data_IF_716687890286
#
_entry.id   IF_716687890286
#
_cell.length_a   1.000
_cell.length_b   1.000
_cell.length_c   1.000
_cell.angle_alpha   90.00
_cell.angle_beta   90.00
_cell.angle_gamma   90.00
#
_symmetry.space_group_name_H-M   'P 1'
#
loop_
_entity.id
_entity.type
_entity.pdbx_description
1 polymer ?
#
# COMPACT_ATOMS: atom_id res chain seq x y z
N UNK A 1 3.26 -56.17 -76.17
CA UNK A 1 4.14 -55.79 -75.10
C UNK A 1 3.03 -54.22 -74.42
N UNK A 2 2.76 -54.85 -73.44
CA UNK A 2 1.37 -54.10 -72.78
C UNK A 2 2.61 -53.32 -71.71
N UNK A 3 2.37 -51.93 -71.46
CA UNK A 3 3.31 -51.13 -70.84
C UNK A 3 1.98 -50.57 -69.71
N UNK A 4 1.98 -51.55 -68.63
CA UNK A 4 0.81 -51.03 -67.16
C UNK A 4 1.31 -49.59 -66.49
N UNK A 5 0.82 -48.76 -66.34
CA UNK A 5 1.18 -47.50 -65.66
C UNK A 5 1.16 -47.85 -64.13
N UNK A 6 1.83 -47.61 -63.42
CA UNK A 6 2.25 -48.21 -61.92
C UNK A 6 1.14 -46.49 -61.49
N UNK A 7 0.70 -46.39 -61.05
CA UNK A 7 -0.41 -45.98 -60.06
C UNK A 7 0.50 -45.06 -58.75
N UNK A 8 1.45 -44.36 -58.39
CA UNK A 8 1.66 -44.06 -56.92
C UNK A 8 0.52 -43.48 -56.23
N UNK A 9 -0.38 -43.68 -55.49
CA UNK A 9 -0.87 -43.26 -54.35
C UNK A 9 -0.72 -42.86 -53.34
N UNK A 10 0.21 -41.10 -53.44
CA UNK A 10 0.54 -40.96 -52.45
C UNK A 10 -0.21 -40.66 -50.97
N UNK A 11 -0.33 -41.41 -50.11
CA UNK A 11 -0.93 -41.13 -48.88
C UNK A 11 -0.18 -39.94 -47.97
N UNK A 12 -1.28 -38.78 -47.79
CA UNK A 12 -0.87 -37.68 -47.71
C UNK A 12 -1.36 -37.94 -45.93
N UNK A 13 -0.48 -38.42 -45.08
CA UNK A 13 -0.92 -38.64 -43.67
C UNK A 13 -0.72 -37.19 -43.09
N UNK A 14 -2.27 -36.77 -43.11
CA UNK A 14 -2.20 -35.07 -41.92
C UNK A 14 -2.32 -35.69 -40.79
N UNK A 15 -0.97 -35.34 -40.11
CA UNK A 15 -0.86 -35.09 -38.83
C UNK A 15 -1.85 -33.87 -38.17
N UNK A 16 -3.39 -34.20 -37.53
CA UNK A 16 -3.95 -33.64 -37.31
C UNK A 16 -3.20 -33.29 -36.06
N UNK A 17 -2.48 -32.46 -34.86
CA UNK A 17 -1.75 -32.35 -34.30
C UNK A 17 -3.16 -31.73 -33.32
N UNK A 18 -3.54 -32.62 -32.70
CA UNK A 18 -4.78 -32.06 -31.67
C UNK A 18 -3.81 -31.33 -30.59
N UNK A 19 -4.01 -29.96 -30.86
CA UNK A 19 -3.71 -29.10 -29.62
C UNK A 19 -4.86 -29.26 -28.74
N UNK A 20 -4.62 -30.56 -27.62
CA UNK A 20 -5.39 -29.95 -26.57
C UNK A 20 -4.47 -28.67 -26.11
N UNK A 21 -5.29 -27.47 -26.39
CA UNK A 21 -5.10 -26.68 -25.88
C UNK A 21 -5.52 -27.37 -23.82
N UNK A 22 -4.12 -26.99 -22.80
CA UNK A 22 -4.15 -26.79 -21.75
C UNK A 22 -5.20 -25.98 -21.76
N UNK A 23 -5.88 -25.50 -19.96
CA UNK A 23 -6.84 -24.62 -20.27
C UNK A 23 -5.51 -23.62 -19.35
N UNK A 24 -5.65 -23.18 -20.77
CA UNK A 24 -4.06 -21.47 -19.92
C UNK A 24 -5.22 -21.38 -19.33
N UNK A 25 -4.99 -21.06 -17.64
CA UNK A 25 -5.10 -20.23 -16.90
C UNK A 25 -5.16 -19.13 -17.43
N UNK A 26 -5.76 -18.77 -17.78
CA UNK A 26 -6.04 -16.75 -18.25
C UNK A 26 -5.58 -16.29 -16.72
N UNK A 27 -4.42 -15.52 -16.68
CA UNK A 27 -3.78 -14.67 -15.75
C UNK A 27 -4.95 -13.76 -15.73
N UNK A 28 -5.94 -13.31 -14.59
CA UNK A 28 -7.14 -12.66 -15.04
C UNK A 28 -6.63 -11.37 -15.26
N UNK A 29 -7.04 -10.71 -16.58
CA UNK A 29 -6.99 -9.59 -17.10
C UNK A 29 -7.30 -8.75 -16.80
N UNK A 30 -6.89 -7.22 -16.31
CA UNK A 30 -7.62 -6.33 -15.74
C UNK A 30 -8.77 -5.31 -16.88
N UNK A 31 -10.15 -5.36 -16.43
CA UNK A 31 -11.12 -4.82 -17.42
C UNK A 31 -10.28 -3.08 -17.45
N UNK A 32 -9.77 -2.25 -16.44
CA UNK A 32 -9.63 -1.20 -16.89
C UNK A 32 -7.89 -1.39 -16.45
N UNK A 33 -7.26 -0.31 -17.40
CA UNK A 33 -5.38 0.27 -16.77
C UNK A 33 -5.47 1.63 -16.78
N UNK A 34 -5.03 2.36 -15.60
CA UNK A 34 -4.87 3.49 -15.76
C UNK A 34 -3.75 3.78 -15.41
N UNK A 35 -2.99 5.27 -16.36
CA UNK A 35 -1.47 5.69 -15.70
C UNK A 35 -1.26 6.95 -15.41
N UNK A 36 -0.53 7.18 -14.69
CA UNK A 36 -0.60 8.71 -13.79
C UNK A 36 -1.71 9.40 -13.50
N UNK A 37 -2.82 8.50 -12.77
CA UNK A 37 -4.24 9.13 -12.54
C UNK A 37 -4.05 9.49 -11.30
N UNK A 38 -5.11 10.86 -10.55
CA UNK A 38 -5.27 11.34 -9.40
C UNK A 38 -6.87 10.46 -9.45
N UNK A 39 -7.10 10.17 -8.30
CA UNK A 39 -8.74 9.95 -8.25
C UNK A 39 -9.29 10.36 -6.77
N UNK A 40 -10.19 11.28 -6.88
CA UNK A 40 -10.64 11.79 -5.71
C UNK A 40 -12.07 11.37 -5.07
N UNK A 41 -12.15 11.16 -3.83
CA UNK A 41 -13.29 10.76 -3.28
C UNK A 41 -13.80 12.17 -3.02
N UNK A 42 -15.32 12.05 -2.57
CA UNK A 42 -16.31 13.13 -2.41
C UNK A 42 -16.74 12.90 -0.76
N UNK A 43 -16.84 13.07 -0.07
CA UNK A 43 -17.81 12.90 0.95
C UNK A 43 -18.67 14.94 1.43
N UNK A 44 -19.84 14.69 1.03
CA UNK A 44 -20.69 15.88 1.67
C UNK A 44 -20.08 16.77 0.69
N UNK A 45 -19.86 16.53 -0.96
CA UNK A 45 -19.43 17.35 -1.78
C UNK A 45 -17.73 18.21 -1.41
N UNK A 46 -16.86 18.14 -0.54
CA UNK A 46 -16.04 18.19 -0.22
C UNK A 46 -14.45 16.93 -0.50
N UNK A 47 -13.94 17.37 -0.90
CA UNK A 47 -12.61 15.86 -0.90
C UNK A 47 -11.99 16.11 0.47
N UNK A 48 -12.73 14.62 0.48
CA UNK A 48 -11.77 13.41 2.43
C UNK A 48 -10.66 12.58 1.61
N UNK A 49 -10.72 12.17 0.40
CA UNK A 49 -9.08 11.58 -0.02
C UNK A 49 -8.85 12.03 -1.41
N UNK A 50 -7.38 12.25 -1.46
CA UNK A 50 -6.56 12.27 -2.35
C UNK A 50 -5.66 11.26 -2.89
N UNK A 51 -6.08 10.69 -3.81
CA UNK A 51 -4.96 9.20 -4.31
C UNK A 51 -3.74 9.14 -5.57
N UNK A 52 -2.63 9.65 -6.18
CA UNK A 52 -1.92 9.31 -7.18
C UNK A 52 -1.61 7.53 -6.78
N UNK A 53 -1.87 7.56 -8.21
CA UNK A 53 -1.30 6.40 -8.86
C UNK A 53 -0.37 6.55 -10.55
N UNK A 54 0.93 5.62 -10.20
CA UNK A 54 1.40 6.04 -11.64
C UNK A 54 1.02 4.91 -12.39
N UNK A 55 0.22 4.03 -12.06
CA UNK A 55 0.04 2.64 -12.62
C UNK A 55 -1.13 2.22 -12.04
N UNK A 56 -2.45 1.74 -12.28
CA UNK A 56 -3.82 1.22 -11.42
C UNK A 56 -4.76 0.58 -12.06
N UNK A 57 -4.75 -0.66 -11.96
CA UNK A 57 -5.28 -2.01 -12.96
C UNK A 57 -6.61 -2.28 -11.59
N UNK A 58 -7.82 -2.42 -12.27
CA UNK A 58 -8.97 -2.61 -11.65
C UNK A 58 -9.56 -4.09 -12.50
N UNK A 59 -9.87 -4.42 -11.39
CA UNK A 59 -10.03 -6.39 -11.86
C UNK A 59 -11.95 -6.11 -11.06
N UNK A 60 -12.72 -5.47 -11.70
CA UNK A 60 -14.60 -5.54 -11.55
C UNK A 60 -15.38 -6.76 -11.29
N UNK A 61 -14.92 -7.96 -11.73
CA UNK A 61 -15.52 -9.19 -11.27
C UNK A 61 -15.25 -9.76 -9.62
N UNK A 62 -13.89 -9.38 -9.79
CA UNK A 62 -13.07 -9.27 -8.58
C UNK A 62 -13.34 -8.79 -7.25
N UNK A 63 -13.39 -7.60 -7.87
CA UNK A 63 -13.47 -6.53 -6.80
C UNK A 63 -12.23 -6.44 -5.99
N UNK A 64 -11.14 -6.07 -7.24
CA UNK A 64 -9.60 -5.80 -6.88
C UNK A 64 -9.55 -4.79 -7.52
N UNK A 65 -8.57 -4.39 -7.29
CA UNK A 65 -7.59 -2.96 -7.36
C UNK A 65 -6.00 -3.29 -7.05
N UNK A 66 -5.30 -3.17 -8.07
CA UNK A 66 -3.55 -2.90 -7.67
C UNK A 66 -3.27 -2.15 -8.53
N UNK A 67 -1.70 -1.14 -7.88
CA UNK A 67 -2.10 0.23 -8.11
C UNK A 67 -0.28 0.13 -7.96
N UNK A 68 0.84 0.76 -8.00
CA UNK A 68 2.05 1.27 -8.40
C UNK A 68 2.69 2.53 -7.88
N UNK A 69 3.53 2.67 -6.92
CA UNK A 69 3.96 3.94 -6.45
C UNK A 69 2.78 5.25 -6.46
N UNK A 70 1.68 4.60 -5.17
CA UNK A 70 0.98 5.60 -4.49
C UNK A 70 1.28 6.06 -3.51
N UNK A 71 0.50 7.59 -4.24
CA UNK A 71 0.49 8.54 -3.26
C UNK A 71 -0.64 9.21 -2.38
N UNK A 72 -1.30 8.90 -1.28
CA UNK A 72 -2.65 9.43 -0.99
C UNK A 72 -2.37 10.98 0.34
N UNK A 73 -3.38 11.20 0.30
CA UNK A 73 -3.95 12.53 0.97
C UNK A 73 -5.31 12.30 1.94
N UNK A 74 -5.42 11.95 2.86
CA UNK A 74 -6.52 12.17 3.60
C UNK A 74 -6.74 13.76 4.21
N UNK A 75 -8.34 14.30 4.08
CA UNK A 75 -8.07 15.42 4.40
C UNK A 75 -9.77 15.55 5.56
N UNK A 76 -9.74 16.51 6.52
CA UNK A 76 -10.49 16.31 7.59
C UNK A 76 -11.21 17.22 6.99
N UNK A 77 -12.60 16.54 6.79
CA UNK A 77 -14.22 16.91 6.61
C UNK A 77 -14.34 17.91 7.34
N UNK A 78 -14.40 18.45 8.40
CA UNK A 78 -14.35 19.58 9.36
C UNK A 78 -13.62 20.75 8.66
N UNK A 79 -12.17 20.76 9.09
CA UNK A 79 -11.11 21.79 8.69
C UNK A 79 -10.87 21.67 7.11
N UNK A 80 -11.26 20.43 6.48
CA UNK A 80 -10.43 21.09 5.45
C UNK A 80 -8.93 20.54 5.12
N UNK A 81 -8.72 20.46 5.98
CA UNK A 81 -7.05 20.44 6.30
C UNK A 81 -6.25 19.08 5.99
N UNK A 82 -5.37 18.72 5.51
CA UNK A 82 -4.57 17.32 5.82
C UNK A 82 -4.60 16.40 7.18
N UNK A 83 -5.10 15.39 7.31
CA UNK A 83 -5.34 14.70 8.25
C UNK A 83 -4.02 13.80 8.14
N UNK A 84 -3.68 13.12 7.17
CA UNK A 84 -2.84 12.01 6.89
C UNK A 84 -2.46 12.11 5.79
N UNK A 85 -1.52 11.57 5.23
CA UNK A 85 -0.26 11.57 4.02
C UNK A 85 -0.07 9.96 4.27
N UNK A 86 0.25 9.35 2.64
CA UNK A 86 0.83 8.04 2.70
C UNK A 86 1.35 7.61 1.60
N UNK A 87 2.62 6.99 1.44
CA UNK A 87 3.19 6.24 0.10
C UNK A 87 3.65 5.10 0.39
N UNK A 88 3.31 4.27 -0.72
CA UNK A 88 3.92 2.80 -0.99
C UNK A 88 3.98 2.79 -2.19
N UNK A 89 5.04 1.63 -2.46
CA UNK A 89 5.68 1.34 -4.03
C UNK A 89 3.98 0.58 -4.47
N UNK A 90 3.41 -0.23 -3.75
CA UNK A 90 2.23 -1.53 -4.45
C UNK A 90 1.17 -1.04 -3.56
N UNK A 91 0.12 -0.95 -3.82
CA UNK A 91 -1.24 -1.28 -3.26
C UNK A 91 -2.00 -2.40 -3.60
N UNK A 92 -2.60 -3.55 -2.92
CA UNK A 92 -3.70 -4.24 -3.55
C UNK A 92 -4.48 -3.75 -2.25
N UNK A 93 -5.98 -4.33 -3.11
CA UNK A 93 -7.30 -3.32 -2.29
C UNK A 93 -8.20 -4.72 -2.78
N UNK A 94 -8.65 -5.46 -1.71
CA UNK A 94 -9.35 -6.65 -2.07
C UNK A 94 -11.09 -6.00 -1.50
N UNK A 95 -11.67 -5.42 -2.15
CA UNK A 95 -13.26 -5.08 -1.81
C UNK A 95 -14.51 -5.41 -0.86
N UNK A 96 -14.05 -7.56 -1.55
CA UNK A 96 -14.94 -8.47 -0.85
C UNK A 96 -14.59 -8.37 0.20
N UNK A 97 -13.11 -8.54 0.80
CA UNK A 97 -12.32 -8.87 1.98
C UNK A 97 -12.52 -7.13 3.38
N UNK A 98 -12.66 -6.26 2.40
CA UNK A 98 -12.56 -4.91 3.10
C UNK A 98 -11.08 -4.71 3.47
N UNK A 99 -9.95 -5.82 2.49
CA UNK A 99 -8.73 -5.76 2.93
C UNK A 99 -8.04 -4.77 1.90
N UNK A 100 -7.06 -4.12 2.50
CA UNK A 100 -5.98 -3.46 2.30
C UNK A 100 -4.19 -3.87 2.44
N UNK A 101 -4.27 -4.20 0.98
CA UNK A 101 -2.42 -4.18 1.30
C UNK A 101 -1.37 -3.67 0.64
N UNK A 102 -0.62 -2.97 1.37
CA UNK A 102 0.76 -1.95 1.35
C UNK A 102 1.50 -2.75 1.26
N UNK A 103 2.84 -2.41 0.05
CA UNK A 103 3.98 -2.81 0.09
C UNK A 103 5.27 -2.37 -0.74
N UNK A 104 6.52 -2.95 -0.23
CA UNK A 104 7.67 -2.21 -1.34
C UNK A 104 7.60 -1.06 -1.04
N UNK A 105 7.85 -1.07 0.48
CA UNK A 105 8.23 0.71 1.09
C UNK A 105 6.98 1.75 1.12
N UNK A 106 6.41 1.56 2.28
CA UNK A 106 5.44 2.25 3.27
C UNK A 106 5.92 3.47 4.23
N UNK A 107 4.81 4.14 4.14
CA UNK A 107 4.94 5.30 4.74
C UNK A 107 3.70 5.90 5.45
N UNK A 108 3.36 6.64 6.38
CA UNK A 108 2.00 6.59 6.45
C UNK A 108 2.82 7.99 7.79
N UNK A 109 1.82 9.07 7.37
CA UNK A 109 1.74 10.48 8.68
C UNK A 109 0.55 10.87 8.69
N UNK A 110 0.78 10.81 10.18
CA UNK A 110 -0.63 11.41 11.11
C UNK A 110 -0.14 12.97 11.41
N UNK A 111 -0.87 13.73 10.47
CA UNK A 111 -0.07 15.46 10.70
C UNK A 111 -0.63 15.73 12.02
N UNK A 112 -2.25 14.89 12.89
CA UNK A 112 -2.27 15.97 14.28
C UNK A 112 -1.46 15.23 15.19
N UNK A 113 -1.18 14.07 15.18
CA UNK A 113 -0.46 13.56 16.13
C UNK A 113 0.79 13.66 15.84
N UNK A 114 1.02 14.22 14.92
CA UNK A 114 2.53 14.44 14.56
C UNK A 114 3.60 12.98 14.30
N UNK A 115 2.78 11.95 14.03
CA UNK A 115 3.37 10.62 14.11
C UNK A 115 3.53 10.00 12.54
N UNK A 116 4.32 9.38 12.78
CA UNK A 116 4.99 8.64 11.07
C UNK A 116 5.19 7.23 11.48
N UNK A 117 4.68 6.05 10.88
CA UNK A 117 4.58 4.80 10.51
C UNK A 117 5.21 4.22 9.19
N UNK A 118 6.77 3.72 9.65
CA UNK A 118 7.30 3.34 8.20
C UNK A 118 7.42 2.21 8.91
N UNK A 119 7.08 0.80 7.34
CA UNK A 119 7.25 -0.86 7.37
C UNK A 119 7.73 -1.00 5.60
N UNK A 120 7.88 -2.31 5.40
CA UNK A 120 8.49 -2.69 4.08
C UNK A 120 6.96 -3.03 3.57
N UNK A 121 6.10 -3.89 4.96
CA UNK A 121 4.64 -3.93 4.14
C UNK A 121 3.57 -3.77 5.58
N UNK A 122 2.26 -3.20 5.14
CA UNK A 122 1.11 -3.37 6.00
C UNK A 122 0.02 -3.64 5.41
N UNK A 123 -0.64 -4.59 6.09
CA UNK A 123 -1.80 -4.55 6.12
C UNK A 123 -3.20 -4.29 6.70
N UNK A 124 -3.85 -3.97 6.20
CA UNK A 124 -5.20 -2.95 6.59
C UNK A 124 -6.64 -3.76 6.73
N UNK A 125 -7.12 -4.34 7.59
CA UNK A 125 -8.61 -4.62 7.50
C UNK A 125 -9.53 -4.18 8.35
N UNK A 126 -10.05 -3.36 7.28
CA UNK A 126 -10.65 -2.05 7.40
C UNK A 126 -12.32 -2.34 8.54
N UNK A 127 -12.81 -3.97 7.82
CA UNK A 127 -13.82 -4.14 8.87
C UNK A 127 -13.49 -4.54 10.21
N UNK A 128 -12.23 -4.39 10.88
CA UNK A 128 -12.36 -4.82 12.36
C UNK A 128 -11.33 -4.02 12.77
N UNK A 129 -10.74 -2.85 11.92
CA UNK A 129 -10.52 -1.43 12.42
C UNK A 129 -8.49 -1.48 12.47
N UNK A 130 -8.11 -3.00 11.88
CA UNK A 130 -6.58 -3.55 12.33
C UNK A 130 -5.47 -3.47 11.22
N UNK A 131 -4.85 -2.35 11.67
CA UNK A 131 -3.60 -2.55 10.55
C UNK A 131 -2.60 -3.10 11.40
N UNK A 132 -1.66 -4.49 10.73
CA UNK A 132 -0.95 -4.91 11.04
C UNK A 132 0.21 -4.98 9.88
N UNK A 133 1.29 -5.91 10.43
CA UNK A 133 2.66 -6.09 9.68
C UNK A 133 3.10 -7.48 9.47
N UNK A 134 3.76 -8.16 8.43
CA UNK A 134 3.78 -9.13 8.89
C UNK A 134 4.91 -9.29 9.51
N UNK A 135 5.10 -10.65 10.06
CA UNK A 135 5.04 -10.92 11.50
C UNK A 135 7.16 -10.51 11.48
N UNK A 136 7.76 -11.42 10.43
CA UNK A 136 9.17 -10.66 10.41
C UNK A 136 9.81 -9.30 9.91
N UNK A 137 8.56 -8.39 9.35
CA UNK A 137 8.58 -7.20 9.25
C UNK A 137 9.15 -5.65 10.29
N UNK A 138 10.05 -4.97 10.16
CA UNK A 138 10.20 -4.46 10.90
C UNK A 138 9.38 -2.86 11.09
N UNK A 139 8.45 -2.78 11.93
CA UNK A 139 7.99 -1.52 11.69
C UNK A 139 8.47 -0.65 12.34
N UNK A 140 8.72 0.93 11.93
CA UNK A 140 9.39 2.19 12.94
C UNK A 140 8.12 3.60 12.74
N UNK A 141 8.12 3.03 14.19
CA UNK A 141 6.99 5.00 14.58
C UNK A 141 7.81 5.55 15.02
N UNK A 142 7.35 6.99 14.40
CA UNK A 142 8.16 8.09 15.30
C UNK A 142 7.21 8.73 15.51
N UNK A 143 7.81 9.85 16.86
CA UNK A 143 6.42 10.73 16.99
C UNK A 143 7.55 11.91 17.58
N UNK A 144 6.80 12.87 16.68
CA UNK A 144 7.37 14.35 17.11
C UNK A 144 8.73 13.93 16.98
N UNK A 145 9.02 13.87 16.14
CA UNK A 145 11.21 13.43 15.90
C UNK A 145 12.00 13.48 17.28
N UNK A 146 10.76 12.70 18.53
CA UNK A 146 11.36 13.11 19.76
C UNK A 146 11.46 11.46 19.89
N UNK A 147 10.65 10.90 19.80
CA UNK A 147 10.14 9.29 20.25
C UNK A 147 10.24 8.54 19.04
N UNK A 148 11.23 7.28 18.78
CA UNK A 148 11.09 6.45 18.10
C UNK A 148 11.45 4.81 18.93
N UNK A 149 9.90 4.19 17.99
CA UNK A 149 10.21 2.77 18.45
C UNK A 149 10.00 1.68 17.33
N UNK A 150 10.84 0.71 17.34
CA UNK A 150 10.97 -0.09 16.87
C UNK A 150 10.38 -1.76 16.81
N UNK A 151 10.21 -2.48 16.06
CA UNK A 151 9.85 -3.57 16.41
C UNK A 151 8.89 -4.39 15.08
N UNK A 152 8.88 -6.19 15.61
CA UNK A 152 8.02 -7.01 14.68
C UNK A 152 7.03 -7.09 15.35
N UNK A 153 5.78 -8.03 14.52
CA UNK A 153 4.98 -8.22 14.88
C UNK A 153 3.88 -7.10 15.28
N UNK A 154 4.15 -6.18 14.38
CA UNK A 154 3.19 -5.17 15.23
C UNK A 154 1.60 -5.44 14.62
N UNK A 155 0.87 -4.59 15.15
CA UNK A 155 -0.68 -4.54 15.65
C UNK A 155 -0.84 -3.03 15.80
N UNK A 156 -2.08 -2.92 15.11
CA UNK A 156 -2.41 -1.65 16.15
C UNK A 156 -4.01 -1.43 15.39
N UNK A 157 -4.80 -0.87 16.42
CA UNK A 157 -6.18 -0.79 16.22
C UNK A 157 -6.89 0.53 15.79
N UNK A 158 -6.60 0.85 14.74
CA UNK A 158 -7.06 2.12 14.44
C UNK A 158 -7.90 2.92 14.86
N UNK A 159 -9.45 2.66 15.16
CA UNK A 159 -10.17 3.59 16.31
C UNK A 159 -9.91 3.59 17.06
N UNK A 160 -9.21 2.99 18.01
CA UNK A 160 -8.92 3.00 19.38
C UNK A 160 -7.43 4.06 19.51
N UNK A 161 -6.72 4.03 17.93
CA UNK A 161 -5.58 4.35 17.86
C UNK A 161 -4.61 3.91 19.24
N UNK A 162 -4.23 3.37 19.24
CA UNK A 162 -3.64 2.22 20.10
C UNK A 162 -2.78 1.32 19.18
N UNK A 163 -1.60 0.95 19.41
CA UNK A 163 -0.66 0.10 18.98
C UNK A 163 0.07 -0.87 20.00
N UNK A 164 0.59 -2.09 19.65
CA UNK A 164 1.33 -3.33 19.60
C UNK A 164 2.24 -3.60 19.03
N UNK A 165 3.73 -4.37 19.70
CA UNK A 165 4.33 -4.72 19.20
C UNK A 165 4.49 -6.22 19.90
N UNK A 166 4.52 -7.06 19.92
CA UNK A 166 4.28 -8.62 19.80
C UNK A 166 5.64 -9.51 19.91
N UNK A 167 7.02 -8.96 19.43
CA UNK A 167 7.86 -9.44 19.35
C UNK A 167 8.97 -8.29 19.76
N UNK A 168 10.08 -8.87 19.26
CA UNK A 168 11.75 -7.48 19.54
C UNK A 168 11.29 -6.15 19.36
N UNK A 169 11.32 -5.06 20.89
CA UNK A 169 10.94 -3.55 20.36
C UNK A 169 12.24 -3.04 21.15
N UNK A 170 12.56 -1.70 19.87
CA UNK A 170 13.77 -1.00 20.68
C UNK A 170 13.42 0.26 20.17
N UNK A 171 13.31 1.41 21.24
CA UNK A 171 12.94 2.51 21.53
C UNK A 171 14.22 3.60 21.97
N UNK A 172 14.02 4.91 21.22
CA UNK A 172 14.93 6.11 21.38
C UNK A 172 13.95 7.17 21.48
N UNK A 173 14.51 7.86 22.96
CA UNK A 173 13.79 8.91 23.48
C UNK A 173 15.12 10.30 23.33
N UNK A 174 14.91 11.13 22.26
CA UNK A 174 15.37 12.20 22.25
C UNK A 174 15.13 13.21 23.06
N UNK A 175 15.44 13.78 24.44
CA UNK A 175 15.28 14.60 25.27
C UNK A 175 16.22 15.60 25.00
N UNK A 176 15.14 16.81 24.42
CA UNK A 176 15.44 18.27 23.89
C UNK A 176 16.26 18.68 25.27
N UNK A 177 17.38 19.06 24.95
CA UNK A 177 17.94 20.33 26.32
C UNK A 177 17.19 21.39 26.03
N UNK A 178 16.59 22.01 27.42
CA UNK A 178 16.49 23.68 27.57
C UNK A 178 17.57 24.11 27.58
N UNK A 179 17.02 24.98 26.04
CA UNK A 179 18.05 25.78 26.37
C UNK A 179 18.26 27.06 26.97
N UNK A 180 19.27 26.57 28.52
CA UNK A 180 19.49 27.73 29.32
C UNK A 180 19.34 29.10 28.78
N UNK A 181 18.41 29.80 28.57
CA UNK A 181 18.16 30.98 28.78
C UNK A 181 19.47 31.76 29.86
N UNK A 182 20.96 32.35 29.73
CA UNK A 182 21.31 32.66 30.56
C UNK A 182 20.34 33.71 31.76
N UNK A 183 20.74 34.16 32.93
CA UNK A 183 19.60 34.98 33.53
C UNK A 183 19.61 36.02 33.19
N UNK A 184 18.95 37.03 33.08
CA UNK A 184 19.58 38.55 32.97
C UNK A 184 20.34 38.88 33.60
N UNK A 185 21.36 39.58 33.04
CA UNK A 185 22.43 40.58 33.77
C UNK A 185 21.91 41.72 34.34
N UNK A 186 21.80 41.58 35.66
CA UNK A 186 21.35 42.81 36.24
C UNK A 186 21.70 43.89 35.86
N UNK A 187 21.07 44.90 35.48
CA UNK A 187 21.56 46.14 35.27
C UNK A 187 21.79 46.81 36.44
N UNK A 188 22.73 47.18 36.72
CA UNK A 188 23.88 47.86 37.29
C UNK A 188 23.51 49.30 37.12
N UNK A 189 22.28 49.71 37.61
CA UNK A 189 22.10 51.30 38.40
C UNK A 189 23.21 52.11 38.72
N UNK A 190 22.99 53.43 38.25
CA UNK A 190 23.91 54.02 38.79
C UNK A 190 23.95 55.05 40.05
#
# INVERSE_FOLDING_TARGET
MKILPVFVIFFCTACSFNYQELPEQAEPQPDMIFANVTLKRYENAIVDLSVYAQELEMYDEEKIWAGKHINFIQYDTETHQESMKGETGILYIDEKAEEYQFGNTVSFQLIKDDLSIQSPALIWEKKDNVLSAPADETVTITQKDEITVEGKSFVANTAARAFAFNAETAGTILLKEKENTPPPTDAVFP
#
